data_IF_436405832131
#
_entry.id   IF_436405832131
#
_cell.length_a   1.000
_cell.length_b   1.000
_cell.length_c   1.000
_cell.angle_alpha   90.00
_cell.angle_beta   90.00
_cell.angle_gamma   90.00
#
_symmetry.space_group_name_H-M   'P 1'
#
loop_
_entity.id
_entity.type
_entity.pdbx_description
1 polymer ?
#
# COMPACT_ATOMS: atom_id res chain seq x y z
N UNK A 1 -10.20 -23.77 13.27
CA UNK A 1 -10.54 -24.32 11.70
C UNK A 1 -8.77 -24.19 11.41
N UNK A 2 -8.30 -25.70 10.87
CA UNK A 2 -7.02 -25.58 10.43
C UNK A 2 -7.71 -24.98 8.73
N UNK A 3 -6.75 -24.17 8.58
CA UNK A 3 -6.63 -23.36 7.64
C UNK A 3 -6.23 -24.24 6.18
N UNK A 4 -6.70 -24.57 5.06
CA UNK A 4 -6.12 -25.04 3.79
C UNK A 4 -4.56 -25.07 3.61
N UNK A 5 -3.78 -25.96 3.49
CA UNK A 5 -2.69 -26.17 3.61
C UNK A 5 -2.40 -25.93 2.22
N UNK A 6 -2.84 -26.79 1.19
CA UNK A 6 -2.41 -26.48 0.19
C UNK A 6 -2.73 -24.83 -0.36
N UNK A 7 -3.59 -24.19 0.06
CA UNK A 7 -3.97 -22.93 -0.76
C UNK A 7 -2.92 -22.18 -0.04
N UNK A 8 -2.98 -22.41 1.36
CA UNK A 8 -1.64 -21.50 1.71
C UNK A 8 -0.50 -21.42 1.22
N UNK A 9 0.06 -22.76 0.83
CA UNK A 9 1.14 -22.88 0.26
C UNK A 9 1.38 -22.21 -1.59
N UNK A 10 -0.06 -22.22 -1.68
CA UNK A 10 -0.15 -21.79 -3.27
C UNK A 10 -0.21 -19.75 -3.00
N UNK A 11 -0.99 -19.70 -1.95
CA UNK A 11 -0.71 -17.65 -1.89
C UNK A 11 0.87 -17.60 -1.54
N UNK A 12 1.51 -18.29 -1.04
CA UNK A 12 2.96 -18.26 -0.25
C UNK A 12 3.46 -18.21 -1.41
N UNK A 13 3.72 -19.11 -2.44
CA UNK A 13 4.30 -19.18 -3.78
C UNK A 13 4.39 -17.83 -4.43
N UNK A 14 3.17 -17.04 -4.44
CA UNK A 14 3.04 -16.05 -5.01
C UNK A 14 3.45 -14.40 -4.45
N UNK A 15 3.46 -14.50 -3.44
CA UNK A 15 4.45 -13.68 -2.42
C UNK A 15 5.56 -13.98 -2.45
N UNK A 16 6.22 -14.85 -2.16
CA UNK A 16 7.51 -15.28 -2.79
C UNK A 16 8.38 -14.81 -4.00
N UNK A 17 7.45 -15.12 -4.88
CA UNK A 17 7.57 -14.36 -6.97
C UNK A 17 7.36 -13.32 -6.90
N UNK A 18 6.76 -12.65 -6.26
CA UNK A 18 5.74 -11.17 -6.01
C UNK A 18 7.12 -10.10 -5.64
N UNK A 19 7.38 -10.48 -4.12
CA UNK A 19 8.64 -9.63 -3.59
C UNK A 19 10.01 -9.98 -3.85
N UNK A 20 10.58 -10.76 -4.57
CA UNK A 20 11.61 -11.27 -5.48
C UNK A 20 11.53 -10.18 -6.24
N UNK A 21 13.08 -9.48 -6.25
CA UNK A 21 13.36 -8.68 -6.94
C UNK A 21 13.85 -9.07 -8.32
N UNK A 22 13.88 -9.97 -8.57
CA UNK A 22 14.43 -11.42 -10.10
C UNK A 22 13.76 -12.43 -9.75
N UNK A 23 13.42 -13.05 -11.01
CA UNK A 23 12.83 -14.23 -11.43
C UNK A 23 13.12 -15.37 -10.75
N UNK A 24 12.73 -16.06 -10.18
CA UNK A 24 13.48 -17.70 -9.58
C UNK A 24 13.39 -18.59 -10.22
N UNK A 25 14.48 -19.64 -9.76
CA UNK A 25 14.21 -21.26 -10.33
C UNK A 25 13.43 -21.98 -9.21
N UNK A 26 12.75 -22.86 -9.68
CA UNK A 26 11.89 -23.52 -9.23
C UNK A 26 12.57 -24.53 -7.87
N UNK A 27 13.42 -24.60 -7.74
CA UNK A 27 14.45 -25.20 -6.96
C UNK A 27 14.63 -24.11 -5.50
N UNK A 28 14.78 -22.74 -6.05
CA UNK A 28 15.19 -21.59 -4.98
C UNK A 28 13.56 -21.61 -4.63
N UNK A 29 12.74 -21.73 -5.22
CA UNK A 29 11.29 -21.55 -4.38
C UNK A 29 10.82 -22.68 -3.82
N UNK A 30 11.69 -23.81 -3.86
CA UNK A 30 11.39 -24.75 -2.98
C UNK A 30 11.63 -24.46 -2.13
N UNK A 31 13.21 -24.79 -1.77
CA UNK A 31 13.87 -24.26 -0.75
C UNK A 31 13.27 -22.84 0.07
N UNK A 32 13.06 -21.70 -0.46
CA UNK A 32 12.55 -20.82 -0.23
C UNK A 32 10.70 -21.46 0.90
N UNK A 33 10.30 -22.02 0.46
CA UNK A 33 9.02 -22.43 0.52
C UNK A 33 9.17 -23.79 1.78
N UNK A 34 10.08 -24.58 2.26
CA UNK A 34 10.39 -25.09 2.96
C UNK A 34 9.80 -27.00 2.25
N UNK A 35 9.12 -26.77 1.02
CA UNK A 35 8.82 -28.22 0.67
C UNK A 35 9.84 -29.02 -0.62
N UNK A 36 9.22 -30.07 -0.84
CA UNK A 36 9.97 -31.05 -1.54
C UNK A 36 9.76 -30.39 -3.23
N UNK A 37 10.48 -30.27 -4.25
CA UNK A 37 10.90 -29.99 -5.26
C UNK A 37 9.07 -30.22 -6.07
N UNK A 38 8.70 -31.61 -5.98
CA UNK A 38 7.35 -31.88 -6.23
C UNK A 38 6.45 -31.01 -5.90
N UNK A 39 6.29 -30.99 -4.67
CA UNK A 39 5.33 -30.31 -4.40
C UNK A 39 4.92 -28.96 -5.08
N UNK A 40 6.22 -28.15 -4.91
CA UNK A 40 6.50 -26.53 -5.56
C UNK A 40 6.08 -26.93 -6.88
N UNK A 41 6.37 -27.49 -7.65
CA UNK A 41 5.65 -28.15 -9.13
C UNK A 41 4.33 -28.07 -9.41
N UNK A 42 3.80 -28.92 -8.40
CA UNK A 42 2.10 -29.41 -8.84
C UNK A 42 1.32 -27.66 -8.10
N UNK A 43 2.12 -27.18 -7.12
CA UNK A 43 1.72 -25.48 -6.50
C UNK A 43 1.38 -24.93 -7.63
N UNK A 44 2.69 -24.38 -8.52
CA UNK A 44 2.94 -23.84 -9.85
C UNK A 44 1.89 -24.30 -10.33
N UNK A 45 2.17 -25.14 -11.49
CA UNK A 45 1.34 -25.64 -12.72
C UNK A 45 -0.14 -24.89 -12.40
N UNK A 46 -0.67 -25.41 -11.05
CA UNK A 46 -2.05 -24.55 -10.62
C UNK A 46 -2.30 -23.22 -10.84
N UNK A 47 -1.36 -22.46 -10.04
CA UNK A 47 -0.93 -20.67 -10.46
C UNK A 47 -0.97 -20.63 -12.17
N UNK A 48 0.11 -21.51 -13.05
CA UNK A 48 0.52 -21.09 -14.32
C UNK A 48 -0.96 -21.14 -14.66
N UNK A 49 -1.94 -22.27 -14.77
CA UNK A 49 -3.17 -22.32 -15.15
C UNK A 49 -3.86 -21.51 -15.35
N UNK A 50 -4.06 -20.84 -13.83
CA UNK A 50 -4.87 -19.51 -13.71
C UNK A 50 -3.94 -18.19 -13.94
N UNK A 51 -2.94 -17.99 -14.36
CA UNK A 51 -2.08 -17.20 -15.71
C UNK A 51 -1.65 -16.40 -13.77
N UNK A 52 -1.63 -16.73 -13.11
CA UNK A 52 -0.73 -15.97 -11.70
C UNK A 52 0.60 -15.85 -12.03
N UNK A 53 0.96 -17.05 -12.26
CA UNK A 53 2.13 -16.87 -12.44
C UNK A 53 2.69 -17.26 -13.63
N UNK A 54 4.11 -17.02 -14.32
CA UNK A 54 4.16 -17.94 -15.57
C UNK A 54 5.96 -18.19 -15.22
N UNK A 55 6.91 -18.92 -16.50
CA UNK A 55 7.84 -18.94 -16.65
C UNK A 55 8.47 -18.27 -17.44
N UNK A 56 9.60 -17.57 -17.74
CA UNK A 56 10.25 -17.15 -18.93
C UNK A 56 10.94 -17.78 -19.84
N UNK A 57 11.92 -17.52 -21.19
CA UNK A 57 12.50 -18.35 -21.66
C UNK A 57 13.50 -19.19 -20.96
N UNK A 58 13.79 -18.47 -19.74
CA UNK A 58 15.13 -19.29 -19.15
C UNK A 58 14.48 -20.85 -17.93
N UNK A 59 13.26 -20.75 -18.20
CA UNK A 59 12.09 -21.29 -17.31
C UNK A 59 12.34 -20.96 -15.66
N UNK A 60 12.56 -19.58 -15.56
CA UNK A 60 12.51 -18.82 -14.18
C UNK A 60 10.87 -18.25 -14.31
N UNK A 61 10.56 -18.94 -12.62
CA UNK A 61 8.88 -17.96 -12.47
C UNK A 61 8.86 -16.61 -12.26
N UNK A 62 8.24 -15.52 -12.93
CA UNK A 62 8.31 -14.65 -12.52
C UNK A 62 5.84 -14.22 -12.25
N UNK A 63 5.33 -12.88 -11.84
CA UNK A 63 4.33 -12.79 -11.55
C UNK A 63 3.72 -12.88 -13.50
N UNK A 64 2.43 -13.28 -13.35
CA UNK A 64 1.66 -13.11 -14.61
C UNK A 64 0.37 -12.18 -14.78
N UNK A 65 -0.16 -11.74 -15.80
CA UNK A 65 -1.39 -11.14 -16.09
C UNK A 65 -2.31 -11.13 -15.04
N UNK A 66 -2.64 -12.43 -14.87
CA UNK A 66 -4.03 -12.60 -14.11
C UNK A 66 -3.84 -11.75 -12.08
N UNK A 67 -2.68 -11.94 -12.12
CA UNK A 67 -2.63 -10.95 -10.80
C UNK A 67 -3.15 -9.77 -10.80
N UNK A 68 -2.76 -8.49 -11.91
CA UNK A 68 -3.18 -7.57 -12.52
C UNK A 68 -4.69 -7.19 -12.88
N UNK A 69 -5.05 -8.51 -13.00
CA UNK A 69 -6.81 -9.05 -13.31
C UNK A 69 -7.40 -8.90 -11.80
N UNK A 70 -7.09 -9.58 -10.81
CA UNK A 70 -7.30 -9.59 -9.46
C UNK A 70 -7.17 -8.14 -9.03
N UNK A 71 -5.65 -7.48 -9.09
CA UNK A 71 -5.87 -6.38 -8.06
C UNK A 71 -6.85 -5.10 -8.44
N UNK A 72 -7.23 -5.30 -9.97
CA UNK A 72 -8.05 -4.32 -10.31
C UNK A 72 -9.14 -4.21 -9.55
N UNK A 73 -9.62 -5.18 -8.83
CA UNK A 73 -11.18 -4.96 -8.40
C UNK A 73 -10.95 -4.47 -7.09
N UNK A 74 -9.97 -4.27 -6.29
CA UNK A 74 -10.08 -3.98 -5.31
C UNK A 74 -10.23 -2.15 -4.76
N UNK A 75 -11.10 -2.67 -4.40
CA UNK A 75 -11.80 -0.69 -3.60
C UNK A 75 -11.91 0.28 -5.43
N UNK A 76 -12.21 -0.77 -6.04
CA UNK A 76 -12.34 0.39 -7.45
C UNK A 76 -12.80 1.14 -7.21
N UNK A 77 -13.87 1.81 -6.92
CA UNK A 77 -14.27 3.38 -6.63
C UNK A 77 -13.82 3.94 -6.03
N UNK A 78 -12.80 4.14 -5.28
CA UNK A 78 -11.69 4.85 -4.53
C UNK A 78 -10.23 4.97 -5.21
N UNK A 79 -10.10 3.96 -5.87
CA UNK A 79 -8.83 3.79 -7.02
C UNK A 79 -9.50 4.73 -8.23
N UNK A 80 -10.73 4.94 -8.52
CA UNK A 80 -11.42 5.94 -9.93
C UNK A 80 -11.47 7.05 -9.26
N UNK A 81 -11.97 7.03 -8.15
CA UNK A 81 -12.09 8.66 -7.37
C UNK A 81 -11.00 9.62 -7.64
N UNK A 82 -9.78 8.62 -6.65
CA UNK A 82 -8.37 9.30 -6.50
C UNK A 82 -7.82 9.75 -7.44
N UNK A 83 -7.58 8.59 -8.79
CA UNK A 83 -6.59 9.01 -9.61
C UNK A 83 -6.32 10.52 -10.04
N UNK A 84 -7.48 11.16 -10.37
CA UNK A 84 -7.31 12.42 -10.82
C UNK A 84 -7.01 13.49 -10.22
N UNK A 85 -7.53 13.50 -8.93
CA UNK A 85 -6.65 13.95 -7.88
C UNK A 85 -5.15 13.87 -7.19
N UNK A 86 -4.78 12.33 -7.28
CA UNK A 86 -3.41 12.21 -7.25
C UNK A 86 -2.84 12.38 -8.14
N UNK A 87 -3.19 12.96 -9.49
CA UNK A 87 -2.57 13.23 -10.76
C UNK A 87 -2.38 14.66 -10.41
N UNK A 88 -3.38 15.60 -10.20
CA UNK A 88 -3.44 16.80 -10.24
C UNK A 88 -2.48 16.88 -8.69
N UNK A 89 -2.40 16.46 -7.61
CA UNK A 89 -1.10 16.61 -6.25
C UNK A 89 0.21 16.23 -7.16
N UNK A 90 0.51 15.39 -7.67
CA UNK A 90 1.63 14.78 -7.65
C UNK A 90 1.93 16.15 -8.61
N UNK A 91 1.58 16.23 -9.88
CA UNK A 91 2.34 17.24 -10.68
C UNK A 91 2.22 18.65 -10.05
N UNK A 92 1.28 18.94 -9.51
CA UNK A 92 1.27 20.27 -8.73
C UNK A 92 2.17 20.21 -7.33
N UNK A 93 2.56 19.62 -6.77
CA UNK A 93 3.59 19.53 -5.28
C UNK A 93 4.96 18.86 -6.39
N UNK A 94 4.96 18.23 -7.34
CA UNK A 94 6.33 17.46 -7.62
C UNK A 94 6.48 16.30 -7.20
N UNK A 95 5.66 16.16 -6.20
CA UNK A 95 5.71 14.91 -5.00
C UNK A 95 4.84 13.67 -5.88
N UNK A 96 5.61 12.28 -5.19
CA UNK A 96 4.76 11.06 -5.72
C UNK A 96 3.76 11.11 -4.74
N UNK A 97 2.15 11.49 -5.19
CA UNK A 97 1.05 11.08 -4.29
C UNK A 97 0.63 9.76 -4.39
N UNK A 98 -0.27 9.33 -3.32
CA UNK A 98 -0.70 7.95 -2.61
C UNK A 98 -1.80 7.70 -2.35
N UNK A 99 -2.68 6.87 -2.27
CA UNK A 99 -3.66 6.41 -1.21
C UNK A 99 -3.03 5.14 -0.79
N UNK A 100 -2.98 5.09 0.54
CA UNK A 100 -3.09 4.19 1.34
C UNK A 100 -4.27 3.68 2.28
N UNK A 101 -4.70 1.95 2.32
CA UNK A 101 -5.45 1.73 2.93
C UNK A 101 -5.32 0.73 4.50
N UNK A 102 -6.34 0.49 4.86
CA UNK A 102 -5.67 -0.03 6.14
C UNK A 102 -6.56 -1.62 6.25
N UNK A 103 -6.24 -2.82 5.95
CA UNK A 103 -6.90 -3.57 6.26
C UNK A 103 -6.10 -5.07 7.21
N UNK A 104 -6.89 -5.69 8.06
CA UNK A 104 -6.36 -6.26 9.46
C UNK A 104 -4.90 -5.59 10.11
N UNK A 105 -4.06 -6.00 9.89
CA UNK A 105 -2.50 -5.68 10.07
C UNK A 105 -1.63 -4.67 9.45
N UNK A 106 -2.34 -4.93 7.80
CA UNK A 106 -1.14 -4.25 7.21
C UNK A 106 -2.03 -2.74 6.56
N UNK A 107 -0.70 -1.50 6.67
CA UNK A 107 -1.07 -0.17 5.64
C UNK A 107 -0.24 -0.94 4.05
N UNK A 108 -1.70 -0.75 3.38
CA UNK A 108 -1.25 -1.16 1.88
C UNK A 108 -1.44 -0.04 0.75
N UNK A 109 -0.42 0.68 0.35
CA UNK A 109 -0.50 1.75 -0.78
C UNK A 109 -1.67 0.84 -2.11
N UNK A 110 -2.72 1.22 -2.31
CA UNK A 110 -3.61 1.24 -3.23
C UNK A 110 -3.34 1.33 -4.65
N UNK A 111 -2.78 2.85 -5.02
CA UNK A 111 -2.86 3.30 -6.01
C UNK A 111 -2.08 4.68 -5.92
N UNK A 112 -0.88 4.82 -6.72
CA UNK A 112 0.22 5.90 -6.21
C UNK A 112 0.68 6.86 -7.92
N UNK A 113 0.67 7.93 -8.05
CA UNK A 113 1.07 8.61 -9.31
C UNK A 113 1.80 9.17 -8.49
N UNK A 114 3.21 9.44 -9.80
CA UNK A 114 4.16 9.82 -9.57
C UNK A 114 4.53 11.38 -10.51
N UNK A 115 4.83 12.28 -10.22
CA UNK A 115 5.44 13.35 -11.25
C UNK A 115 5.16 13.58 -12.37
N UNK A 116 4.99 13.99 -13.58
CA UNK A 116 5.32 13.72 -14.79
C UNK A 116 6.97 14.31 -15.18
N UNK A 117 7.13 14.83 -14.74
CA UNK A 117 8.33 15.53 -15.25
C UNK A 117 9.38 15.81 -14.10
N UNK A 118 9.51 14.95 -13.03
CA UNK A 118 10.51 14.99 -11.71
C UNK A 118 11.19 13.92 -11.80
N UNK A 119 12.93 13.97 -12.43
CA UNK A 119 13.58 12.58 -12.02
C UNK A 119 13.92 12.70 -10.75
N UNK A 120 13.48 13.37 -9.09
CA UNK A 120 13.71 12.99 -8.34
C UNK A 120 12.87 12.74 -7.18
N UNK A 121 11.38 12.30 -7.58
CA UNK A 121 10.65 11.84 -7.15
C UNK A 121 10.61 10.41 -6.75
N UNK A 122 10.39 10.54 -5.36
CA UNK A 122 10.71 9.15 -4.51
C UNK A 122 9.69 8.12 -5.30
N UNK A 123 10.01 6.81 -5.91
CA UNK A 123 9.09 5.71 -6.48
C UNK A 123 8.35 5.51 -5.33
N UNK A 124 6.89 5.42 -5.34
CA UNK A 124 6.41 4.51 -4.47
C UNK A 124 5.19 3.54 -5.40
N UNK A 125 5.19 2.60 -4.84
CA UNK A 125 4.87 1.39 -5.44
C UNK A 125 3.27 0.77 -5.13
N UNK A 126 2.28 1.13 -5.81
CA UNK A 126 1.05 0.11 -5.61
C UNK A 126 1.49 -1.34 -5.03
N UNK A 127 0.52 -2.14 -4.02
CA UNK A 127 0.76 -2.79 -2.96
C UNK A 127 2.11 -2.59 -1.92
N UNK A 128 2.95 -1.94 -2.19
CA UNK A 128 3.92 -1.80 -1.20
C UNK A 128 3.27 -1.46 0.28
N UNK A 129 3.35 -1.96 1.13
CA UNK A 129 3.29 -2.49 2.73
C UNK A 129 3.45 -2.37 3.55
N UNK A 130 3.48 -1.84 4.89
CA UNK A 130 4.04 -1.69 6.12
C UNK A 130 3.01 -1.86 7.37
N UNK A 131 3.38 -1.76 8.11
CA UNK A 131 2.44 -2.10 10.00
C UNK A 131 1.66 -0.24 10.31
N UNK A 132 1.05 -0.81 10.92
CA UNK A 132 -0.19 0.03 11.13
C UNK A 132 0.67 0.90 12.51
N UNK A 133 2.20 0.63 12.74
CA UNK A 133 2.88 1.10 13.64
C UNK A 133 3.76 2.00 13.32
N UNK A 134 3.61 2.09 11.60
CA UNK A 134 4.86 3.09 11.33
C UNK A 134 4.31 3.70 10.11
N UNK A 135 4.49 5.40 10.03
CA UNK A 135 4.29 6.00 8.85
C UNK A 135 2.96 6.79 9.28
N UNK A 136 3.23 8.49 8.15
CA UNK A 136 2.12 8.82 8.49
C UNK A 136 0.99 8.73 8.29
N UNK A 137 0.63 7.70 6.89
CA UNK A 137 -0.45 7.42 6.50
C UNK A 137 -1.31 6.46 7.87
N UNK A 138 -0.73 5.46 8.50
CA UNK A 138 -1.36 4.77 9.24
C UNK A 138 -2.11 5.46 10.79
N UNK A 139 -0.85 6.86 11.47
CA UNK A 139 -1.23 7.62 12.13
C UNK A 139 -2.83 8.57 11.47
N UNK A 140 -2.60 8.96 10.19
CA UNK A 140 -3.89 9.52 9.69
C UNK A 140 -5.11 8.71 9.86
N UNK A 141 -4.96 7.36 9.30
CA UNK A 141 -5.85 6.65 9.59
C UNK A 141 -6.47 6.24 10.66
N UNK A 142 -5.53 5.78 11.79
CA UNK A 142 -5.88 6.23 13.60
C UNK A 142 -6.51 7.38 13.76
N UNK A 143 -6.43 8.43 13.17
CA UNK A 143 -7.12 9.90 13.93
C UNK A 143 -8.26 9.53 13.53
N UNK A 144 -9.17 9.14 12.50
CA UNK A 144 -10.78 8.78 12.66
C UNK A 144 -11.25 7.95 13.69
N UNK A 145 -10.29 7.09 14.76
CA UNK A 145 -10.61 6.98 15.75
C UNK A 145 -10.23 7.37 16.74
N UNK A 146 -11.11 6.96 17.89
CA UNK A 146 -10.73 7.72 19.49
C UNK A 146 -10.17 6.61 20.14
N UNK A 147 -9.33 6.41 21.29
CA UNK A 147 -8.46 5.35 21.63
C UNK A 147 -9.14 4.44 21.72
N UNK A 148 -10.52 4.91 22.99
CA UNK A 148 -11.89 3.98 23.39
C UNK A 148 -11.90 2.98 22.43
N UNK A 149 -12.20 3.41 20.94
CA UNK A 149 -12.59 2.83 19.59
C UNK A 149 -11.55 1.96 19.15
N UNK A 150 -10.65 2.63 18.85
CA UNK A 150 -8.89 2.03 18.67
C UNK A 150 -9.03 0.64 19.35
N UNK A 151 -8.77 0.78 20.82
CA UNK A 151 -8.65 -0.94 21.67
C UNK A 151 -9.49 -1.79 21.70
N UNK A 152 -11.16 -1.38 21.16
CA UNK A 152 -12.42 -2.23 21.64
C UNK A 152 -12.39 -2.99 19.73
N UNK A 153 -11.08 -1.97 18.74
CA UNK A 153 -11.19 -2.83 17.75
C UNK A 153 -10.10 -4.61 17.80
N UNK A 154 -9.48 -4.40 18.83
CA UNK A 154 -8.27 -5.41 19.36
C UNK A 154 -7.40 -5.87 18.14
N UNK A 155 -7.08 -4.55 17.30
CA UNK A 155 -5.90 -4.51 16.02
C UNK A 155 -4.39 -5.40 16.55
N UNK A 156 -4.49 -5.25 17.90
CA UNK A 156 -2.98 -6.02 18.39
C UNK A 156 -1.76 -4.49 17.99
N UNK A 157 -2.25 -3.43 18.04
CA UNK A 157 -1.59 -2.50 17.33
C UNK A 157 -1.76 -1.38 18.60
N UNK A 158 -0.72 -0.81 18.55
CA UNK A 158 -0.80 0.25 19.83
C UNK A 158 -1.58 1.43 18.71
N UNK A 159 -2.32 2.25 19.76
CA UNK A 159 -2.72 3.57 19.24
C UNK A 159 -1.56 4.47 19.73
N UNK A 160 -0.88 5.05 18.56
CA UNK A 160 0.64 5.77 18.42
C UNK A 160 -0.05 7.10 18.86
N UNK A 161 0.91 7.97 19.69
CA UNK A 161 0.78 9.23 20.68
C UNK A 161 0.77 10.34 19.30
N UNK A 162 1.05 10.02 18.25
CA UNK A 162 0.87 10.98 17.09
C UNK A 162 -0.55 11.41 16.46
N UNK A 163 -1.23 10.65 16.94
CA UNK A 163 -2.67 10.87 16.41
C UNK A 163 -3.55 11.76 17.15
N UNK A 164 -2.93 12.08 18.48
CA UNK A 164 -3.46 13.13 18.76
C UNK A 164 -3.73 14.79 17.99
N UNK A 165 -2.11 14.41 17.72
CA UNK A 165 -1.55 15.76 17.07
C UNK A 165 -2.53 15.72 15.92
N UNK A 166 -2.47 14.64 15.09
CA UNK A 166 -3.07 14.43 13.91
C UNK A 166 -4.41 14.56 13.43
N UNK A 167 -5.20 14.23 14.50
CA UNK A 167 -7.03 14.27 14.78
C UNK A 167 -6.94 16.33 15.29
N UNK A 168 -6.05 16.88 16.05
CA UNK A 168 -6.47 18.27 15.94
C UNK A 168 -5.91 18.79 14.59
N UNK A 169 -4.66 18.72 14.23
CA UNK A 169 -4.41 19.46 12.70
C UNK A 169 -5.11 19.16 11.64
N UNK A 170 -5.49 17.35 11.77
CA UNK A 170 -6.35 17.19 10.13
C UNK A 170 -5.25 16.85 9.33
N UNK A 171 -3.67 16.16 9.93
CA UNK A 171 -3.32 15.83 8.86
C UNK A 171 -1.54 14.44 9.88
N UNK A 172 -1.40 13.99 9.29
CA UNK A 172 -0.56 13.45 10.08
C UNK A 172 1.20 13.38 9.10
N UNK A 173 2.12 13.67 9.81
CA UNK A 173 3.51 13.94 9.75
C UNK A 173 4.60 12.41 10.07
N UNK A 174 5.22 11.72 9.16
CA UNK A 174 6.25 10.92 9.37
C UNK A 174 7.59 11.52 8.81
N UNK A 175 8.91 11.62 9.51
CA UNK A 175 9.90 11.61 8.97
C UNK A 175 11.13 10.18 9.28
N UNK A 176 11.55 9.41 8.45
CA UNK A 176 12.34 8.39 8.51
C UNK A 176 12.14 7.68 9.30
N UNK A 177 10.74 7.14 8.85
CA UNK A 177 9.90 6.18 9.68
C UNK A 177 10.24 4.75 8.84
N UNK A 178 9.56 5.00 7.28
CA UNK A 178 9.61 3.82 6.67
C UNK A 178 10.50 3.70 5.68
N UNK A 179 11.25 4.92 5.38
CA UNK A 179 12.32 4.98 4.50
C UNK A 179 13.20 6.35 4.60
N UNK A 180 14.16 6.08 4.93
CA UNK A 180 15.36 6.66 5.55
C UNK A 180 15.20 7.95 4.50
N UNK A 181 15.30 9.52 4.87
CA UNK A 181 15.14 10.73 4.04
C UNK A 181 14.36 11.31 3.71
N UNK A 182 13.46 10.44 4.19
CA UNK A 182 12.04 10.43 2.91
C UNK A 182 10.99 10.92 4.12
N UNK A 183 10.25 12.34 4.11
CA UNK A 183 9.23 12.87 4.50
C UNK A 183 7.60 12.34 4.25
N UNK A 184 6.33 11.96 4.55
CA UNK A 184 5.83 11.53 4.47
C UNK A 184 4.29 12.51 4.84
N UNK A 185 3.64 13.46 4.38
CA UNK A 185 2.29 13.90 5.17
C UNK A 185 1.08 13.33 4.36
N UNK A 186 0.56 12.96 5.26
CA UNK A 186 -1.18 12.30 5.44
C UNK A 186 -2.52 12.83 5.65
N UNK A 187 -3.62 12.44 4.76
CA UNK A 187 -4.56 12.83 5.60
C UNK A 187 -5.69 11.98 5.76
N UNK A 188 -6.63 11.72 6.63
CA UNK A 188 -6.73 10.70 6.59
C UNK A 188 -8.39 11.41 5.49
N UNK A 189 -8.77 9.75 4.62
CA UNK A 189 -9.98 9.99 3.64
C UNK A 189 -11.42 9.59 4.87
N UNK A 190 -12.73 9.84 4.55
CA UNK A 190 -13.67 9.56 5.30
C UNK A 190 -14.72 9.12 4.32
N UNK A 191 -14.93 7.64 4.27
CA UNK A 191 -15.80 7.33 3.50
C UNK A 191 -16.88 5.92 4.20
N UNK A 192 -17.23 5.77 4.35
CA UNK A 192 -18.53 4.85 4.64
C UNK A 192 -18.36 3.55 3.79
N UNK A 193 -18.10 3.73 2.82
CA UNK A 193 -18.10 1.96 1.37
C UNK A 193 -17.05 1.88 1.31
N UNK A 194 -15.83 2.24 1.93
CA UNK A 194 -14.63 1.36 1.55
C UNK A 194 -13.54 1.34 3.13
N UNK A 195 -12.17 0.43 2.19
CA UNK A 195 -11.69 0.19 3.60
C UNK A 195 -10.82 1.68 4.31
N UNK A 196 -10.80 1.75 5.56
CA UNK A 196 -10.21 2.98 5.99
C UNK A 196 -8.90 3.49 5.64
N UNK A 197 -8.98 4.50 4.67
CA UNK A 197 -8.13 4.60 3.98
C UNK A 197 -7.42 5.99 4.08
N UNK A 198 -5.94 6.77 3.87
CA UNK A 198 -5.20 7.61 3.88
C UNK A 198 -4.89 8.40 2.69
N UNK A 199 -5.16 9.58 2.55
CA UNK A 199 -4.25 10.36 0.83
C UNK A 199 -3.11 10.99 1.64
N UNK A 200 -1.89 10.43 0.82
CA UNK A 200 -0.66 10.84 1.33
C UNK A 200 0.55 11.40 0.10
N UNK A 201 1.44 11.95 0.52
CA UNK A 201 2.64 12.37 -0.28
C UNK A 201 3.65 11.77 0.12
N UNK A 202 4.72 11.68 -0.35
CA UNK A 202 6.69 11.46 0.03
C UNK A 202 7.25 12.65 -0.57
N UNK A 203 8.22 12.98 -0.07
CA UNK A 203 9.22 13.82 -0.90
C UNK A 203 10.36 14.01 0.13
N UNK A 204 12.15 13.94 -0.24
CA UNK A 204 12.82 13.91 0.60
C UNK A 204 13.01 14.91 1.21
N UNK A 205 13.93 14.54 2.64
CA UNK A 205 12.68 15.51 3.72
C UNK A 205 13.99 17.08 3.51
N UNK A 206 15.03 16.79 2.39
CA UNK A 206 15.64 18.52 2.36
C UNK A 206 15.71 19.16 1.64
N UNK A 207 14.12 18.50 1.28
CA UNK A 207 13.90 19.31 -0.27
C UNK A 207 12.94 20.65 0.04
N UNK A 208 11.99 20.40 1.11
CA UNK A 208 10.51 21.09 1.07
C UNK A 208 10.69 22.06 2.71
N UNK A 209 10.43 23.43 2.50
CA UNK A 209 10.28 24.06 3.83
C UNK A 209 8.75 24.77 4.08
N UNK A 210 8.51 24.32 2.79
CA UNK A 210 6.70 25.08 3.48
C UNK A 210 5.53 24.07 3.37
N UNK A 211 5.66 23.46 4.40
CA UNK A 211 4.61 21.77 4.88
C UNK A 211 3.30 22.44 5.05
N UNK A 212 2.87 23.34 5.12
CA UNK A 212 1.14 24.19 5.28
C UNK A 212 0.55 24.25 3.69
N UNK A 213 1.40 24.66 2.57
CA UNK A 213 1.02 24.89 1.40
C UNK A 213 0.51 22.69 0.95
N UNK A 214 1.79 21.90 0.97
CA UNK A 214 0.89 20.86 1.29
C UNK A 214 0.00 20.44 1.80
N UNK A 215 -0.04 20.35 3.09
CA UNK A 215 -1.12 19.80 3.97
C UNK A 215 -2.54 20.60 3.45
N UNK A 216 -2.49 22.03 2.86
CA UNK A 216 -3.86 22.60 2.25
C UNK A 216 -4.42 21.74 1.40
N UNK A 217 -3.30 21.54 0.30
CA UNK A 217 -3.52 20.97 -1.07
C UNK A 217 -4.01 19.25 -1.09
N UNK A 218 -3.56 18.45 -0.06
CA UNK A 218 -3.93 17.58 0.69
C UNK A 218 -5.26 17.49 1.05
N UNK A 219 -5.88 18.05 2.13
CA UNK A 219 -7.04 18.30 2.90
C UNK A 219 -7.94 18.71 2.00
N UNK A 220 -7.71 19.15 0.75
CA UNK A 220 -8.36 19.85 -0.43
C UNK A 220 -8.86 18.98 -1.38
N UNK A 221 -8.33 17.98 -1.63
CA UNK A 221 -7.67 16.82 -2.53
C UNK A 221 -8.85 15.75 -1.73
N UNK A 222 -8.09 15.49 -0.78
CA UNK A 222 -8.95 14.49 0.45
C UNK A 222 -10.45 14.98 0.64
N UNK A 223 -11.24 15.93 0.79
CA UNK A 223 -12.22 16.49 0.65
C UNK A 223 -13.32 15.92 -0.51
N UNK A 224 -12.73 16.23 -1.64
CA UNK A 224 -12.93 15.95 -2.98
C UNK A 224 -13.02 14.48 -3.04
N UNK A 225 -12.11 13.68 -2.59
CA UNK A 225 -12.52 11.97 -2.67
C UNK A 225 -13.55 11.30 -2.07
N UNK A 226 -13.78 11.91 -0.89
CA UNK A 226 -14.63 11.88 0.46
C UNK A 226 -15.80 11.90 -0.31
N UNK A 227 -16.28 13.46 -0.55
CA UNK A 227 -17.65 13.53 -1.72
C UNK A 227 -17.88 12.70 -2.44
N UNK A 228 -17.40 12.64 -3.56
CA UNK A 228 -17.03 11.64 -4.30
C UNK A 228 -17.89 10.13 -4.36
N UNK A 229 -17.51 9.79 -3.06
CA UNK A 229 -17.27 8.30 -2.26
C UNK A 229 -18.51 8.07 -1.56
N UNK A 230 -19.32 9.25 -0.86
CA UNK A 230 -20.18 9.52 -0.44
C UNK A 230 -21.74 8.88 -0.74
#
# INVERSE_FOLDING_TARGET
>A
MSASQTLSRGVRMLEIVADSPTNLSIAEIAEKMEVHRSIAYRILRTLEDHRLLARDEAGRIRPASGLATLARSVQRDLQNTALPELTKLANTLSMTAFVAVWEHDLCTTLVSVEPAHSHRAIVHRPGTRHGMDVGAPPIAIQSNYTRSQWDAMNTGVDYREQVRDAKINGYASSVDEVIRGVTSLAVPLHTSNTLPAALAVVFATSTVQEHEKIVRALKESALVISEDLS
#
